data_IF_091688031329
#
_entry.id   IF_091688031329
#
_cell.length_a   1.000
_cell.length_b   1.000
_cell.length_c   1.000
_cell.angle_alpha   90.00
_cell.angle_beta   90.00
_cell.angle_gamma   90.00
#
_symmetry.space_group_name_H-M   'P 1'
#
loop_
_entity.id
_entity.type
_entity.pdbx_description
1 polymer ?
#
# COMPACT_ATOMS: atom_id res chain seq x y z
N UNK A 1 -5.33 0.54 24.48
CA UNK A 1 -5.23 1.83 24.38
C UNK A 1 -4.88 2.13 22.55
N UNK A 2 -5.80 2.89 22.64
CA UNK A 2 -6.22 3.09 20.81
C UNK A 2 -4.92 4.04 20.17
N UNK A 3 -4.87 3.71 19.34
CA UNK A 3 -3.07 4.85 18.74
C UNK A 3 -3.91 4.94 17.59
N UNK A 4 -4.41 6.31 16.98
CA UNK A 4 -4.92 7.09 15.60
C UNK A 4 -3.83 7.37 14.88
N UNK A 5 -3.31 6.90 14.12
CA UNK A 5 -2.41 7.15 13.29
C UNK A 5 -2.91 7.68 11.47
N UNK A 6 -2.38 8.81 11.12
CA UNK A 6 -2.80 9.47 9.82
C UNK A 6 -2.25 8.73 8.95
N UNK A 7 -2.02 8.48 7.74
CA UNK A 7 -1.63 8.17 6.54
C UNK A 7 -2.16 8.79 5.03
N UNK A 8 -0.97 9.29 4.59
CA UNK A 8 -1.11 9.89 3.36
C UNK A 8 -0.95 9.38 2.06
N UNK A 9 -1.25 9.51 1.25
CA UNK A 9 -1.03 8.79 -0.36
C UNK A 9 -1.08 9.72 -1.43
N UNK A 10 -0.41 9.41 -2.01
CA UNK A 10 0.33 10.35 -3.24
C UNK A 10 0.90 9.41 -4.46
N UNK A 11 1.34 10.37 -5.61
CA UNK A 11 1.87 9.69 -6.62
C UNK A 11 1.25 8.42 -7.44
N UNK A 12 -0.14 8.61 -7.70
CA UNK A 12 -1.30 7.47 -8.02
C UNK A 12 -0.55 7.17 -9.27
N UNK A 13 -0.42 5.66 -9.72
CA UNK A 13 -0.24 5.06 -11.01
C UNK A 13 -1.14 4.25 -11.23
N UNK A 14 -1.38 3.69 -12.56
CA UNK A 14 -2.07 3.02 -13.04
C UNK A 14 -0.97 1.38 -12.85
N UNK A 15 -1.98 0.30 -12.51
CA UNK A 15 -1.48 -1.22 -12.47
C UNK A 15 -2.71 -1.84 -13.25
N UNK A 16 -2.71 -2.66 -14.01
CA UNK A 16 -3.80 -3.80 -14.96
C UNK A 16 -5.06 -2.45 -14.91
N UNK A 17 -5.21 -1.48 -15.47
CA UNK A 17 -6.25 -0.54 -15.36
C UNK A 17 -6.67 -0.16 -13.96
N UNK A 18 -5.88 -0.34 -13.09
CA UNK A 18 -6.85 0.20 -11.56
C UNK A 18 -5.43 1.04 -10.80
N UNK A 19 -5.77 1.99 -10.26
CA UNK A 19 -5.07 3.07 -9.87
C UNK A 19 -5.04 3.04 -8.63
N UNK A 20 -3.50 2.91 -8.31
CA UNK A 20 -3.06 2.78 -6.76
C UNK A 20 -1.96 3.85 -6.27
N UNK A 21 -2.12 4.34 -5.14
CA UNK A 21 -1.45 4.83 -4.31
C UNK A 21 0.18 4.92 -4.80
N UNK A 22 1.16 5.00 -5.87
CA UNK A 22 2.70 5.14 -5.84
C UNK A 22 3.27 4.89 -4.28
N UNK A 23 2.95 5.97 -3.18
CA UNK A 23 3.63 6.15 -2.21
C UNK A 23 1.94 6.25 -1.14
N UNK A 24 2.90 5.95 -0.08
CA UNK A 24 1.79 5.91 1.20
C UNK A 24 3.13 6.21 2.13
N UNK A 25 2.64 7.51 2.80
CA UNK A 25 3.70 8.67 3.70
C UNK A 25 2.72 7.86 5.00
N UNK A 26 3.11 7.79 6.40
CA UNK A 26 2.90 7.58 7.66
C UNK A 26 3.80 7.70 9.40
N UNK A 27 3.33 7.82 10.11
CA UNK A 27 3.84 7.98 11.44
C UNK A 27 4.11 7.10 12.11
N UNK A 28 5.23 6.56 13.00
CA UNK A 28 5.78 5.16 13.33
C UNK A 28 6.31 6.39 14.84
N UNK A 29 4.87 6.74 16.03
CA UNK A 29 5.75 7.52 16.46
C UNK A 29 6.65 9.00 15.97
N UNK A 30 7.95 9.10 16.72
CA UNK A 30 8.38 10.57 16.34
C UNK A 30 8.63 9.97 14.78
N UNK A 31 9.41 9.01 13.87
CA UNK A 31 9.55 8.88 12.76
C UNK A 31 8.17 8.92 11.83
N UNK A 32 9.16 9.63 9.97
CA UNK A 32 7.84 9.23 9.02
C UNK A 32 8.31 8.36 8.40
N UNK A 33 7.50 7.54 7.93
CA UNK A 33 7.77 6.34 6.80
C UNK A 33 7.25 6.36 5.96
N UNK A 34 7.95 6.20 4.70
CA UNK A 34 7.28 6.37 3.32
C UNK A 34 7.06 4.85 2.17
N UNK A 35 6.82 4.35 2.01
CA UNK A 35 6.17 3.16 1.35
C UNK A 35 6.04 3.71 -0.18
N UNK A 36 7.08 2.63 -0.80
CA UNK A 36 6.84 3.45 -2.43
C UNK A 36 6.26 1.88 -3.15
N UNK A 37 5.41 1.75 -3.83
CA UNK A 37 4.57 0.53 -4.15
C UNK A 37 5.81 0.61 -5.78
N UNK A 38 6.38 -0.69 -6.16
CA UNK A 38 7.57 -0.98 -6.80
C UNK A 38 6.83 -1.78 -8.06
N UNK A 39 5.73 -2.03 -7.57
CA UNK A 39 4.62 -3.41 -8.63
C UNK A 39 3.61 -3.40 -8.25
N UNK A 40 2.87 -4.01 -8.92
CA UNK A 40 1.14 -4.88 -8.46
C UNK A 40 1.11 -5.65 -9.46
N UNK A 41 0.62 -6.75 -9.26
CA UNK A 41 -0.24 -8.14 -10.02
C UNK A 41 -1.76 -8.14 -9.74
N UNK A 42 -2.19 -7.82 -10.35
CA UNK A 42 -4.15 -7.61 -10.13
C UNK A 42 -4.28 -8.73 -11.02
N UNK A 43 -4.92 -9.99 -10.11
CA UNK A 43 -5.98 -11.30 -10.99
C UNK A 43 -5.14 -11.88 -11.40
N UNK A 44 -3.52 -12.37 -10.96
CA UNK A 44 -2.71 -13.57 -11.16
C UNK A 44 -2.53 -14.16 -10.34
N UNK A 45 -3.05 -15.90 -11.06
CA UNK A 45 -2.36 -16.84 -9.63
C UNK A 45 -2.51 -17.10 -8.28
N UNK A 46 -3.51 -16.05 -8.13
CA UNK A 46 -3.73 -16.35 -6.67
C UNK A 46 -4.78 -17.58 -6.18
N UNK A 47 -4.59 -18.12 -5.22
CA UNK A 47 -5.24 -19.91 -5.06
C UNK A 47 -5.67 -19.53 -3.51
N UNK A 48 -6.96 -20.77 -3.25
CA UNK A 48 -6.99 -20.39 -1.83
C UNK A 48 -6.18 -20.91 -0.60
N UNK A 49 -5.07 -21.97 -1.26
CA UNK A 49 -4.20 -22.64 -1.06
C UNK A 49 -2.81 -21.39 -0.50
N UNK A 50 -3.35 -20.22 -0.92
CA UNK A 50 -1.59 -19.17 -0.64
C UNK A 50 -2.54 -17.91 0.73
N UNK A 51 -4.03 -18.40 1.37
CA UNK A 51 -4.17 -18.10 2.40
C UNK A 51 -4.36 -19.14 3.83
N UNK A 52 -3.77 -20.35 3.43
CA UNK A 52 -3.55 -21.34 4.74
C UNK A 52 -2.66 -21.82 5.20
#
# INVERSE_FOLDING_TARGET
QTQNQEATFSNYQEFNGIKFPGTKTGSLGPQTVEFKLTGAKVNEGVTEADFL
#
